data_IF_927902982928
#
_entry.id   IF_927902982928
#
_cell.length_a   1.000
_cell.length_b   1.000
_cell.length_c   1.000
_cell.angle_alpha   90.00
_cell.angle_beta   90.00
_cell.angle_gamma   90.00
#
_symmetry.space_group_name_H-M   'P 1'
#
loop_
_entity.id
_entity.type
_entity.pdbx_description
1 polymer ?
#
# COMPACT_ATOMS: atom_id res chain seq x y z
N UNK A 1 -14.11 10.04 9.73
CA UNK A 1 -14.06 9.93 8.37
C UNK A 1 -13.58 11.09 7.67
N UNK A 2 -12.69 11.39 7.01
CA UNK A 2 -12.05 12.43 5.95
C UNK A 2 -12.96 12.26 4.92
N UNK A 3 -13.99 13.53 4.54
CA UNK A 3 -15.04 13.11 3.24
C UNK A 3 -13.99 13.09 1.78
N UNK A 4 -12.65 13.36 2.19
CA UNK A 4 -11.94 13.92 0.64
C UNK A 4 -10.98 12.55 0.45
N UNK A 5 -11.22 11.69 1.82
CA UNK A 5 -10.53 10.14 1.04
C UNK A 5 -11.31 8.89 0.09
N UNK A 6 -10.85 8.84 -0.34
CA UNK A 6 -11.50 7.92 -1.28
C UNK A 6 -11.66 6.15 -0.30
N UNK A 7 -12.94 6.08 -0.18
CA UNK A 7 -12.95 4.83 0.47
C UNK A 7 -12.00 3.18 0.51
N UNK A 8 -11.26 2.83 1.25
CA UNK A 8 -10.73 2.24 0.77
C UNK A 8 -11.46 0.52 0.53
N UNK A 9 -10.94 0.07 -0.63
CA UNK A 9 -11.35 -1.34 -1.15
C UNK A 9 -11.38 -2.40 0.33
N UNK A 10 -12.25 -3.42 0.14
CA UNK A 10 -12.18 -4.22 1.24
C UNK A 10 -11.08 -5.30 1.05
N UNK A 11 -10.60 -5.76 1.90
CA UNK A 11 -9.96 -6.92 1.38
C UNK A 11 -9.67 -7.83 0.20
N UNK A 12 -10.91 -7.90 0.17
CA UNK A 12 -11.05 -8.98 -1.43
C UNK A 12 -11.05 -7.90 -2.12
N UNK A 13 -11.39 -7.30 -2.45
CA UNK A 13 -11.21 -6.18 -3.19
C UNK A 13 -9.82 -6.02 -3.75
N UNK A 14 -9.01 -5.93 -2.51
CA UNK A 14 -8.01 -5.94 -2.54
C UNK A 14 -6.87 -6.79 -3.15
N UNK A 15 -7.38 -7.90 -2.58
CA UNK A 15 -6.89 -9.26 -3.56
C UNK A 15 -7.33 -9.95 -4.51
N UNK A 16 -8.42 -9.01 -5.25
CA UNK A 16 -8.48 -8.95 -6.90
C UNK A 16 -7.78 -8.41 -7.42
N UNK A 17 -7.61 -6.72 -7.06
CA UNK A 17 -6.23 -6.35 -7.99
C UNK A 17 -5.53 -6.63 -8.14
N UNK A 18 -4.80 -7.07 -6.69
CA UNK A 18 -3.29 -7.53 -6.72
C UNK A 18 -3.35 -8.96 -7.92
N UNK A 19 -4.72 -9.56 -7.65
CA UNK A 19 -4.39 -11.20 -8.70
C UNK A 19 -4.45 -10.66 -9.65
N UNK A 20 -5.65 -9.28 -10.26
CA UNK A 20 -5.39 -8.56 -11.83
C UNK A 20 -3.82 -8.26 -12.07
N UNK A 21 -3.25 -7.69 -11.22
CA UNK A 21 -2.08 -7.46 -11.37
C UNK A 21 -0.98 -8.03 -11.87
N UNK A 22 -0.38 -9.56 -10.55
CA UNK A 22 0.20 -10.38 -10.83
C UNK A 22 -0.14 -10.97 -12.71
N UNK A 23 -1.54 -11.19 -13.14
CA UNK A 23 -2.37 -11.92 -14.00
C UNK A 23 -1.55 -10.60 -15.55
N UNK A 24 -1.16 -9.51 -15.14
CA UNK A 24 -1.03 -8.89 -16.52
C UNK A 24 0.18 -8.11 -16.52
N UNK A 25 1.35 -8.52 -14.98
CA UNK A 25 2.61 -7.78 -14.44
C UNK A 25 3.12 -9.15 -13.66
N UNK A 26 3.39 -10.07 -14.15
CA UNK A 26 3.68 -11.49 -13.24
C UNK A 26 5.23 -11.15 -12.83
N UNK A 27 6.49 -10.03 -13.02
CA UNK A 27 7.13 -9.94 -12.52
C UNK A 27 7.11 -8.23 -11.31
N UNK A 28 5.51 -8.21 -10.98
CA UNK A 28 5.47 -7.65 -10.21
C UNK A 28 5.02 -8.16 -8.51
N UNK A 29 6.02 -7.71 -7.85
CA UNK A 29 6.37 -8.14 -6.15
C UNK A 29 6.11 -7.25 -5.74
N UNK A 30 4.92 -7.26 -4.01
CA UNK A 30 4.99 -5.98 -3.10
C UNK A 30 5.30 -7.13 -1.88
N UNK A 31 6.10 -5.98 -1.11
CA UNK A 31 6.79 -6.89 0.17
C UNK A 31 6.44 -5.58 1.48
N UNK A 32 5.74 -6.23 2.02
CA UNK A 32 5.58 -5.17 3.85
C UNK A 32 6.75 -4.99 4.48
N UNK A 33 7.57 -3.80 4.72
CA UNK A 33 8.96 -3.34 5.14
C UNK A 33 8.70 -3.75 6.43
N UNK A 34 7.57 -3.10 7.13
CA UNK A 34 7.40 -2.62 8.89
C UNK A 34 6.66 -1.42 9.34
N UNK A 35 6.28 -0.84 9.82
CA UNK A 35 6.09 -0.15 10.97
C UNK A 35 6.84 0.70 11.94
N UNK A 36 6.94 2.05 11.55
CA UNK A 36 7.86 2.71 12.31
C UNK A 36 7.27 4.23 12.90
N UNK A 37 7.26 4.94 13.77
CA UNK A 37 6.94 5.59 14.54
C UNK A 37 8.01 7.15 14.24
N UNK A 38 6.96 7.96 13.39
CA UNK A 38 7.20 9.24 13.29
C UNK A 38 7.69 10.16 14.62
N UNK A 39 8.27 11.45 13.83
CA UNK A 39 8.54 12.33 14.85
C UNK A 39 7.37 13.05 15.60
N UNK A 40 6.26 13.79 14.93
CA UNK A 40 4.80 13.88 15.34
C UNK A 40 4.62 13.07 16.06
N UNK A 41 4.75 11.61 16.24
CA UNK A 41 3.75 10.87 17.31
C UNK A 41 2.69 9.84 16.02
N UNK A 42 2.78 9.99 14.97
CA UNK A 42 1.84 9.00 13.57
C UNK A 42 2.99 7.63 13.62
N UNK A 43 2.56 6.64 13.65
CA UNK A 43 2.82 5.51 12.96
C UNK A 43 3.00 5.25 11.61
N UNK A 44 3.92 4.98 10.79
CA UNK A 44 4.11 5.09 9.24
C UNK A 44 4.25 2.95 9.07
N UNK A 45 3.79 3.01 7.92
CA UNK A 45 3.66 1.94 7.55
C UNK A 45 4.55 2.17 6.29
N UNK A 46 5.97 1.06 6.06
CA UNK A 46 6.46 0.71 5.12
C UNK A 46 6.04 -0.17 4.02
N UNK A 47 6.28 0.13 3.02
CA UNK A 47 6.31 -1.25 1.76
C UNK A 47 6.82 -0.76 0.32
N UNK A 48 7.57 -1.90 -0.14
CA UNK A 48 8.08 -1.92 -1.46
C UNK A 48 7.02 -2.72 -2.52
N UNK A 49 7.43 -2.18 -3.76
CA UNK A 49 6.33 -2.62 -4.58
C UNK A 49 7.87 -2.91 -5.73
N UNK A 50 7.94 -4.04 -6.27
CA UNK A 50 9.11 -3.89 -7.66
C UNK A 50 8.68 -4.44 -8.37
N UNK A 51 9.21 -3.87 -9.83
CA UNK A 51 8.70 -4.18 -11.14
C UNK A 51 9.71 -3.65 -12.47
N UNK A 52 9.64 -4.79 -12.87
CA UNK A 52 10.84 -4.78 -14.16
C UNK A 52 11.96 -4.58 -13.89
N UNK A 53 12.12 -4.91 -12.17
CA UNK A 53 13.67 -5.17 -11.60
C UNK A 53 13.62 -3.11 -10.79
N UNK A 54 12.84 -2.25 -11.36
CA UNK A 54 12.45 -1.25 -10.01
C UNK A 54 12.15 -1.20 -9.39
N UNK A 55 12.29 -0.98 -7.63
CA UNK A 55 11.93 -0.75 -6.54
C UNK A 55 11.42 0.13 -5.83
N UNK A 56 10.27 0.32 -5.88
CA UNK A 56 9.59 2.06 -5.02
C UNK A 56 9.30 1.34 -3.93
N UNK A 57 9.94 2.41 -2.49
CA UNK A 57 9.22 2.41 -1.52
C UNK A 57 8.77 3.28 -0.94
N UNK A 58 7.47 3.45 -0.45
CA UNK A 58 6.96 4.67 0.28
C UNK A 58 6.61 4.14 1.44
N UNK A 59 6.10 5.19 2.24
CA UNK A 59 5.80 5.41 4.13
C UNK A 59 4.48 5.81 3.40
N UNK A 60 3.61 4.73 4.44
CA UNK A 60 2.17 5.74 4.56
C UNK A 60 1.35 6.15 6.09
N UNK A 61 0.91 6.72 6.49
CA UNK A 61 0.30 7.47 7.59
C UNK A 61 -0.48 5.86 8.25
N UNK A 62 -0.62 5.71 9.22
CA UNK A 62 -1.86 5.59 9.67
C UNK A 62 -2.65 6.38 10.27
N UNK A 63 -4.02 6.44 10.16
CA UNK A 63 -4.78 7.02 10.51
C UNK A 63 -5.33 6.34 11.37
N UNK A 64 -5.72 7.01 12.79
CA UNK A 64 -6.04 6.22 14.08
C UNK A 64 -5.41 4.83 14.83
N UNK A 65 -5.86 4.26 15.47
CA UNK A 65 -5.56 3.47 16.11
C UNK A 65 -5.60 2.10 15.95
N UNK A 66 -4.79 1.33 16.00
CA UNK A 66 -5.25 -0.07 15.69
C UNK A 66 -5.18 -0.70 14.54
N UNK A 67 -5.19 -2.21 14.94
CA UNK A 67 -5.15 -3.31 13.23
C UNK A 67 -5.91 -2.60 11.93
N UNK A 68 -6.47 -2.30 12.23
CA UNK A 68 -7.44 -1.24 10.76
C UNK A 68 -6.93 -0.53 10.73
N UNK A 69 -6.23 0.41 10.59
CA UNK A 69 -5.72 1.54 10.66
C UNK A 69 -4.42 1.13 9.96
N UNK A 70 -3.74 0.44 10.58
CA UNK A 70 -2.44 -0.53 10.33
C UNK A 70 -2.62 -1.04 8.40
N UNK A 71 -3.61 -1.79 8.84
CA UNK A 71 -4.05 -2.77 7.24
C UNK A 71 -4.39 -1.53 6.39
N UNK A 72 -4.68 -0.51 6.59
CA UNK A 72 -5.63 0.64 6.02
C UNK A 72 -4.43 1.33 5.16
N UNK A 73 -3.18 1.34 6.13
CA UNK A 73 -1.93 2.49 5.71
C UNK A 73 -1.21 1.68 4.79
N UNK A 74 -1.13 0.16 5.12
CA UNK A 74 0.09 -0.90 4.47
C UNK A 74 -0.89 -1.39 2.81
N UNK A 75 -2.62 -0.88 2.87
CA UNK A 75 -3.36 -1.19 1.37
C UNK A 75 -2.94 0.23 0.67
N UNK A 76 -3.06 1.71 1.42
CA UNK A 76 -3.03 2.69 0.51
C UNK A 76 -1.62 2.92 0.05
N UNK A 77 -0.22 2.34 0.89
CA UNK A 77 1.29 2.60 0.81
C UNK A 77 0.98 1.70 -0.92
N UNK A 78 0.44 0.32 -0.67
CA UNK A 78 0.67 -0.45 -2.03
C UNK A 78 0.10 0.00 -2.89
N UNK A 79 -1.04 0.84 -3.49
CA UNK A 79 -1.51 1.28 -4.19
C UNK A 79 -0.44 2.50 -4.57
N UNK A 80 0.07 3.56 -3.74
CA UNK A 80 0.48 4.26 -3.84
C UNK A 80 2.37 3.25 -4.70
N UNK A 81 2.70 2.95 -4.43
CA UNK A 81 3.36 2.00 -4.71
C UNK A 81 4.18 1.39 -6.09
N UNK A 82 2.99 0.68 -6.45
CA UNK A 82 2.42 0.56 -7.61
C UNK A 82 2.08 1.61 -9.03
N UNK A 83 1.28 2.87 -8.48
CA UNK A 83 1.15 3.82 -9.20
C UNK A 83 2.99 4.35 -9.51
N UNK A 84 3.38 4.55 -8.74
CA UNK A 84 4.91 5.50 -8.61
C UNK A 84 5.92 3.99 -9.29
N UNK A 85 5.67 2.73 -9.14
CA UNK A 85 6.70 1.96 -10.53
C UNK A 85 5.83 1.61 -11.83
N UNK A 86 4.84 2.50 -11.77
CA UNK A 86 4.51 2.73 -13.19
C UNK A 86 3.69 1.04 -13.56
N UNK A 87 3.04 0.98 -12.63
CA UNK A 87 2.04 -0.54 -13.16
C UNK A 87 0.69 0.05 -13.33
N UNK A 88 0.00 -0.20 -14.27
CA UNK A 88 -0.92 0.09 -14.46
C UNK A 88 -2.41 -0.79 -13.84
N UNK A 89 -3.00 0.13 -13.23
CA UNK A 89 -4.13 -0.47 -11.95
C UNK A 89 -5.44 -0.80 -12.38
#
# INVERSE_FOLDING_TARGET
>A
MNPDQPPLPSYLEWANTWRRIVDKHPDTHCQYLGTELADDGSTLVSVSVTHKGHTTTVKHPAAGDGQSALLNAYMRGVITALAEAGVEI
#
